data_IF_945624079241
#
_entry.id   IF_945624079241
#
_cell.length_a   1.000
_cell.length_b   1.000
_cell.length_c   1.000
_cell.angle_alpha   90.00
_cell.angle_beta   90.00
_cell.angle_gamma   90.00
#
_symmetry.space_group_name_H-M   'P 1'
#
loop_
_entity.id
_entity.type
_entity.pdbx_description
1 polymer ?
#
# COMPACT_ATOMS: atom_id res chain seq x y z
N UNK A 1 34.03 -26.89 49.74
CA UNK A 1 34.54 -26.33 48.14
C UNK A 1 33.36 -25.70 47.71
N UNK A 2 33.18 -24.11 47.26
CA UNK A 2 33.44 -23.57 46.34
C UNK A 2 32.21 -23.31 45.68
N UNK A 3 31.52 -22.61 45.67
CA UNK A 3 31.39 -20.86 44.83
C UNK A 3 30.22 -20.75 43.41
N UNK A 4 29.17 -20.41 43.63
CA UNK A 4 28.71 -19.47 43.44
C UNK A 4 28.59 -18.74 42.14
N UNK A 5 27.01 -18.40 41.43
CA UNK A 5 26.43 -16.89 40.85
C UNK A 5 25.28 -17.30 40.74
N UNK A 6 24.50 -16.18 41.07
CA UNK A 6 24.39 -14.99 41.96
C UNK A 6 23.54 -14.34 41.34
N UNK A 7 21.91 -14.69 41.76
CA UNK A 7 20.89 -14.00 42.44
C UNK A 7 20.19 -12.40 41.23
N UNK A 8 19.05 -12.86 40.90
CA UNK A 8 17.79 -12.38 41.61
C UNK A 8 17.51 -11.06 41.82
N UNK A 9 16.57 -11.01 41.15
CA UNK A 9 15.31 -9.91 41.94
C UNK A 9 15.09 -8.19 41.97
N UNK A 10 14.33 -8.15 41.03
CA UNK A 10 13.62 -6.58 41.10
C UNK A 10 13.42 -5.83 42.36
N UNK A 11 13.78 -4.52 42.42
CA UNK A 11 13.69 -3.47 43.17
C UNK A 11 13.36 -2.53 42.95
N UNK A 12 12.67 -1.70 43.15
CA UNK A 12 11.95 -0.37 43.22
C UNK A 12 13.01 0.54 44.49
N UNK A 13 13.82 1.59 43.77
CA UNK A 13 14.24 2.88 44.86
C UNK A 13 13.61 4.03 44.66
N UNK A 14 13.26 4.12 45.79
CA UNK A 14 12.36 5.89 45.93
C UNK A 14 13.87 6.72 46.33
N UNK A 15 14.02 7.61 45.84
CA UNK A 15 14.64 8.71 46.56
C UNK A 15 14.40 10.19 46.32
N UNK A 16 13.44 11.03 46.51
CA UNK A 16 12.92 12.33 46.02
C UNK A 16 14.32 13.39 46.58
N UNK A 17 14.37 14.65 45.59
CA UNK A 17 14.26 15.72 46.45
C UNK A 17 14.77 17.03 44.75
N UNK A 18 13.69 17.52 44.78
CA UNK A 18 13.55 19.13 44.49
C UNK A 18 14.95 19.73 43.98
N UNK A 19 15.41 20.32 42.18
CA UNK A 19 15.80 21.53 42.27
C UNK A 19 14.92 22.30 41.44
N UNK A 20 13.94 23.13 42.15
CA UNK A 20 13.52 24.39 41.06
C UNK A 20 14.41 24.95 40.77
N UNK A 21 15.07 25.29 39.32
CA UNK A 21 14.98 26.60 38.59
C UNK A 21 14.38 27.12 37.73
N UNK A 22 13.50 28.42 38.05
CA UNK A 22 12.66 29.53 37.18
C UNK A 22 13.85 30.33 36.88
N UNK A 23 14.88 30.81 36.18
CA UNK A 23 15.06 32.06 35.07
C UNK A 23 15.02 31.95 33.63
N UNK A 24 13.96 32.78 33.49
CA UNK A 24 13.81 34.16 32.87
C UNK A 24 14.29 34.07 31.49
N UNK A 25 13.47 34.43 30.11
CA UNK A 25 13.57 34.83 29.06
C UNK A 25 14.72 35.02 27.98
N UNK A 26 14.46 34.73 27.21
CA UNK A 26 14.99 35.22 25.83
C UNK A 26 13.88 35.07 24.67
N UNK A 27 13.04 35.89 23.78
CA UNK A 27 12.53 35.72 22.77
C UNK A 27 13.44 35.59 21.30
N UNK A 28 13.62 34.04 21.28
CA UNK A 28 13.96 33.83 19.72
C UNK A 28 12.73 33.21 19.02
N UNK A 29 12.41 33.87 17.88
CA UNK A 29 11.43 32.70 17.40
C UNK A 29 12.04 31.53 16.24
N UNK A 30 12.02 30.64 17.08
CA UNK A 30 12.69 29.21 16.35
C UNK A 30 11.57 28.97 15.60
N UNK A 31 11.26 29.22 14.25
CA UNK A 31 10.64 28.68 12.82
C UNK A 31 11.21 27.36 13.00
N UNK A 32 10.53 26.33 13.56
CA UNK A 32 10.50 24.98 13.26
C UNK A 32 9.89 24.31 11.86
N UNK A 33 10.99 23.91 10.95
CA UNK A 33 9.81 23.79 9.48
C UNK A 33 8.77 22.87 9.81
N UNK A 34 7.59 23.23 9.87
CA UNK A 34 6.50 22.18 9.68
C UNK A 34 6.97 20.93 8.71
N UNK A 35 7.31 19.77 9.20
CA UNK A 35 7.06 18.69 8.08
C UNK A 35 6.03 19.21 8.04
N UNK A 36 5.44 19.42 6.46
CA UNK A 36 4.07 19.26 5.58
C UNK A 36 4.74 17.43 5.34
N UNK A 37 3.80 16.90 6.21
CA UNK A 37 3.40 15.61 5.96
C UNK A 37 2.55 15.61 4.92
N UNK A 38 2.81 14.91 3.78
CA UNK A 38 2.28 14.91 2.24
C UNK A 38 0.62 14.76 3.44
N UNK A 39 -0.22 15.56 2.14
CA UNK A 39 -1.33 15.67 2.27
C UNK A 39 -1.94 14.18 2.22
N UNK A 40 -2.23 13.27 3.19
CA UNK A 40 -2.93 12.00 2.52
C UNK A 40 -4.04 12.38 1.68
N UNK A 41 -4.15 12.12 0.43
CA UNK A 41 -5.40 12.67 -0.12
C UNK A 41 -6.74 12.24 0.30
N UNK A 42 -7.14 13.07 1.02
CA UNK A 42 -8.49 12.98 1.74
C UNK A 42 -9.15 11.89 1.37
N UNK A 43 -9.75 10.86 2.14
CA UNK A 43 -10.68 10.59 1.54
C UNK A 43 -12.40 10.89 1.89
N UNK A 44 -12.18 11.65 0.55
CA UNK A 44 -13.36 12.21 0.23
C UNK A 44 -14.35 11.75 -0.43
N UNK A 45 -15.71 11.57 0.67
CA UNK A 45 -16.70 10.42 0.05
C UNK A 45 -16.22 10.82 -1.94
N UNK A 46 -16.91 9.43 -2.56
CA UNK A 46 -16.49 9.57 -4.68
C UNK A 46 -17.23 10.39 -4.75
N UNK A 47 -17.02 11.78 -5.18
CA UNK A 47 -18.09 12.15 -5.77
C UNK A 47 -18.66 12.15 -7.30
N UNK A 48 -19.83 11.50 -7.36
CA UNK A 48 -21.02 11.28 -8.08
C UNK A 48 -20.48 12.34 -9.62
N UNK A 49 -20.33 12.09 -10.77
CA UNK A 49 -20.25 12.75 -11.80
C UNK A 49 -21.30 13.06 -12.09
N UNK A 50 -21.92 14.30 -12.56
CA UNK A 50 -22.77 14.90 -12.96
C UNK A 50 -22.31 15.83 -14.40
N UNK A 51 -21.52 16.82 -14.76
CA UNK A 51 -21.10 17.09 -15.29
C UNK A 51 -20.53 16.28 -16.64
N UNK A 52 -20.42 16.89 -18.09
CA UNK A 52 -19.38 16.36 -19.10
C UNK A 52 -18.15 16.15 -18.74
N UNK A 53 -17.32 17.19 -18.00
CA UNK A 53 -16.41 17.00 -17.67
C UNK A 53 -15.60 16.07 -15.97
N UNK A 54 -16.56 15.96 -15.59
CA UNK A 54 -16.76 14.94 -14.52
C UNK A 54 -16.57 13.41 -15.38
N UNK A 55 -17.53 13.50 -15.94
CA UNK A 55 -17.17 12.16 -16.16
C UNK A 55 -16.26 11.67 -17.44
N UNK A 56 -15.91 12.65 -17.97
CA UNK A 56 -14.08 12.73 -18.51
C UNK A 56 -13.18 12.76 -17.66
N UNK A 57 -13.14 12.97 -16.17
CA UNK A 57 -12.26 13.05 -15.33
C UNK A 57 -12.38 11.31 -14.83
N UNK A 58 -13.56 11.24 -14.65
CA UNK A 58 -13.98 9.43 -14.19
C UNK A 58 -13.14 8.68 -15.43
N UNK A 59 -13.44 8.55 -16.44
CA UNK A 59 -12.67 8.04 -17.82
C UNK A 59 -11.48 7.71 -17.47
N UNK A 60 -10.49 8.87 -17.76
CA UNK A 60 -9.85 8.84 -17.26
C UNK A 60 -9.09 8.21 -15.76
N UNK A 61 -10.05 8.32 -14.57
CA UNK A 61 -9.48 7.76 -13.72
C UNK A 61 -9.45 6.33 -14.04
N UNK A 62 -10.17 5.58 -14.21
CA UNK A 62 -10.59 4.60 -14.30
C UNK A 62 -9.87 3.56 -15.73
N UNK A 63 -9.44 4.16 -16.78
CA UNK A 63 -8.64 3.81 -17.63
C UNK A 63 -6.90 3.86 -16.59
N UNK A 64 -6.44 4.56 -16.16
CA UNK A 64 -5.26 4.49 -14.88
C UNK A 64 -5.81 3.46 -14.00
N UNK A 65 -6.19 2.96 -13.39
CA UNK A 65 -7.10 1.86 -13.03
C UNK A 65 -6.33 0.79 -13.71
N UNK A 66 -7.21 0.54 -14.93
CA UNK A 66 -7.15 -0.18 -15.55
C UNK A 66 -5.64 -0.62 -16.29
N UNK A 67 -4.97 0.49 -16.55
CA UNK A 67 -3.10 0.31 -16.62
C UNK A 67 -2.57 -0.16 -15.39
N UNK A 68 -3.28 0.29 -13.82
CA UNK A 68 -2.28 -0.35 -12.26
C UNK A 68 -3.19 -1.64 -12.52
N UNK A 69 -4.24 -2.31 -12.89
CA UNK A 69 -4.09 -3.83 -12.53
C UNK A 69 -3.48 -4.51 -13.85
N UNK A 70 -3.51 -4.26 -14.64
CA UNK A 70 -2.67 -5.03 -15.70
C UNK A 70 -1.45 -5.05 -15.13
N UNK A 71 -0.49 -3.74 -14.59
CA UNK A 71 0.91 -3.80 -14.03
C UNK A 71 1.01 -4.97 -13.24
N UNK A 72 -0.08 -5.08 -11.95
CA UNK A 72 -0.40 -5.73 -11.02
C UNK A 72 -0.05 -7.21 -11.46
N UNK A 73 -0.84 -7.52 -12.26
CA UNK A 73 -1.04 -8.66 -12.93
C UNK A 73 0.58 -9.47 -13.56
N UNK A 74 1.05 -8.25 -14.14
CA UNK A 74 2.53 -8.50 -14.75
C UNK A 74 3.67 -8.46 -13.50
N UNK A 75 3.11 -7.95 -12.65
CA UNK A 75 4.14 -8.18 -11.30
C UNK A 75 4.04 -9.18 -10.38
N UNK A 76 2.56 -10.01 -10.64
CA UNK A 76 2.44 -11.14 -9.99
C UNK A 76 3.13 -12.31 -10.95
N UNK A 77 2.90 -12.09 -12.27
CA UNK A 77 3.87 -13.00 -12.69
C UNK A 77 5.61 -12.82 -13.30
N UNK A 78 5.81 -11.90 -12.63
CA UNK A 78 7.24 -11.83 -12.76
C UNK A 78 7.69 -12.44 -11.30
N UNK A 79 6.88 -11.76 -10.14
CA UNK A 79 7.16 -12.82 -8.54
C UNK A 79 7.04 -13.85 -8.72
N UNK A 80 6.08 -15.09 -9.64
CA UNK A 80 5.81 -15.97 -9.25
C UNK A 80 7.43 -17.15 -10.46
N UNK A 81 8.07 -16.20 -11.69
CA UNK A 81 8.96 -16.42 -12.36
C UNK A 81 10.16 -16.47 -11.46
N UNK A 82 10.38 -15.43 -10.84
CA UNK A 82 11.77 -14.72 -9.60
C UNK A 82 11.54 -15.88 -8.97
N UNK A 83 10.27 -16.62 -8.02
CA UNK A 83 10.19 -17.37 -7.01
C UNK A 83 10.89 -19.09 -7.63
N UNK A 84 10.20 -19.46 -8.86
CA UNK A 84 10.51 -20.96 -9.44
C UNK A 84 12.33 -20.56 -9.51
N UNK A 85 12.52 -19.72 -9.41
CA UNK A 85 14.09 -19.84 -9.86
C UNK A 85 15.03 -20.28 -9.03
N UNK A 86 14.61 -19.23 -7.49
CA UNK A 86 15.32 -19.78 -5.73
C UNK A 86 14.73 -20.97 -5.31
N UNK A 87 13.62 -21.83 -6.42
CA UNK A 87 13.27 -23.33 -5.57
C UNK A 87 14.42 -24.16 -6.34
N UNK A 88 15.30 -24.71 -5.50
CA UNK A 88 15.78 -26.01 -6.33
C UNK A 88 14.71 -27.26 -6.90
N UNK A 89 14.59 -28.18 -8.29
CA UNK A 89 13.54 -28.71 -8.59
C UNK A 89 14.54 -29.68 -9.62
N UNK A 90 13.80 -31.42 -9.38
CA UNK A 90 14.70 -32.01 -9.81
C UNK A 90 13.68 -32.64 -10.84
N UNK A 91 13.60 -32.81 -12.49
CA UNK A 91 13.11 -33.08 -13.85
C UNK A 91 11.90 -34.41 -13.48
N UNK A 92 12.67 -35.40 -12.63
CA UNK A 92 11.86 -36.65 -12.73
C UNK A 92 11.23 -36.36 -10.97
N UNK A 93 11.24 -35.51 -10.26
CA UNK A 93 10.71 -35.54 -9.08
C UNK A 93 9.32 -34.81 -9.63
N UNK A 94 8.39 -35.53 -8.63
CA UNK A 94 6.92 -34.27 -8.49
C UNK A 94 7.09 -33.17 -7.86
N UNK A 95 6.21 -32.04 -8.41
CA UNK A 95 6.27 -30.98 -8.23
C UNK A 95 6.31 -30.68 -6.14
N UNK A 96 7.07 -29.39 -6.65
CA UNK A 96 7.38 -28.81 -5.40
C UNK A 96 6.10 -28.31 -4.50
N UNK A 97 4.86 -28.62 -3.54
CA UNK A 97 4.36 -28.48 -3.22
C UNK A 97 4.16 -26.54 -2.69
N UNK A 98 5.44 -26.46 -2.58
CA UNK A 98 5.95 -24.93 -2.21
C UNK A 98 5.39 -23.89 -3.23
N UNK A 99 5.93 -24.79 -4.71
CA UNK A 99 5.99 -24.30 -6.03
C UNK A 99 4.82 -24.25 -6.48
N UNK A 100 3.59 -25.18 -6.10
CA UNK A 100 2.30 -25.22 -6.46
C UNK A 100 1.65 -24.50 -6.02
N UNK A 101 1.81 -24.01 -4.55
CA UNK A 101 1.22 -23.12 -3.41
C UNK A 101 1.41 -21.67 -4.15
N UNK A 102 2.56 -21.24 -4.86
CA UNK A 102 3.46 -20.18 -4.70
C UNK A 102 2.39 -19.90 -6.16
N UNK A 103 2.35 -20.84 -7.34
CA UNK A 103 1.70 -20.18 -8.80
C UNK A 103 0.24 -20.22 -8.39
N UNK A 104 -0.72 -21.20 -7.31
CA UNK A 104 -1.96 -21.08 -7.49
C UNK A 104 -2.08 -19.79 -6.74
N UNK A 105 -1.60 -19.53 -5.58
CA UNK A 105 -1.75 -17.82 -5.41
C UNK A 105 -1.40 -17.02 -6.11
N UNK A 106 -0.83 -16.98 -7.47
CA UNK A 106 -0.13 -15.70 -7.83
C UNK A 106 -1.06 -16.31 -9.32
N UNK A 107 -1.65 -16.88 -9.58
CA UNK A 107 -2.61 -16.86 -10.50
C UNK A 107 -3.96 -16.75 -10.53
N UNK A 108 -4.41 -16.54 -9.47
CA UNK A 108 -5.73 -16.47 -8.41
C UNK A 108 -5.42 -14.65 -8.98
N UNK A 109 -4.32 -14.03 -7.89
CA UNK A 109 -4.16 -12.72 -7.92
C UNK A 109 -4.02 -11.83 -9.23
N UNK A 110 -3.00 -12.72 -10.56
CA UNK A 110 -3.71 -12.10 -12.06
C UNK A 110 -4.91 -12.33 -12.61
N UNK A 111 -5.52 -13.22 -12.14
CA UNK A 111 -6.78 -13.51 -13.01
C UNK A 111 -7.60 -12.17 -12.57
N UNK A 112 -7.84 -11.84 -11.34
CA UNK A 112 -8.63 -10.94 -10.38
C UNK A 112 -8.32 -9.74 -10.80
N UNK A 113 -7.05 -9.13 -10.71
CA UNK A 113 -6.14 -8.11 -11.71
C UNK A 113 -7.03 -7.80 -13.03
N UNK A 114 -6.18 -9.24 -13.89
CA UNK A 114 -7.01 -9.00 -15.25
C UNK A 114 -8.52 -8.86 -15.31
N UNK A 115 -9.48 -9.32 -14.39
CA UNK A 115 -10.52 -9.05 -14.49
C UNK A 115 -11.04 -7.07 -14.09
N UNK A 116 -10.22 -6.63 -13.20
CA UNK A 116 -10.46 -5.75 -12.47
C UNK A 116 -10.35 -4.53 -13.65
N UNK A 117 -8.97 -5.18 -14.60
CA UNK A 117 -8.68 -4.07 -15.61
C UNK A 117 -9.59 -3.99 -17.21
N UNK A 118 -10.38 -5.56 -17.29
CA UNK A 118 -11.15 -5.00 -18.21
C UNK A 118 -12.52 -4.36 -17.60
N UNK A 119 -13.04 -4.67 -15.77
CA UNK A 119 -14.27 -3.84 -15.34
C UNK A 119 -13.70 -2.57 -15.40
N UNK A 120 -13.17 -1.85 -14.91
CA UNK A 120 -12.03 -0.43 -15.40
C UNK A 120 -12.35 0.20 -16.80
N UNK A 121 -12.08 -0.50 -17.50
CA UNK A 121 -11.47 -0.35 -19.10
C UNK A 121 -13.33 -0.02 -19.57
N UNK A 122 -14.45 -1.08 -18.93
CA UNK A 122 -15.66 -0.39 -19.05
C UNK A 122 -16.26 0.31 -18.72
N UNK A 123 -16.26 0.74 -17.37
CA UNK A 123 -16.16 1.85 -16.50
C UNK A 123 -15.55 3.02 -17.30
N UNK A 124 -14.44 3.07 -17.55
CA UNK A 124 -14.24 4.00 -18.34
C UNK A 124 -14.69 4.60 -19.82
N UNK A 125 -15.45 3.52 -20.80
CA UNK A 125 -16.25 3.74 -21.61
C UNK A 125 -17.33 3.94 -21.48
N UNK A 126 -18.28 3.45 -20.27
CA UNK A 126 -19.88 4.14 -19.97
C UNK A 126 -19.30 5.47 -19.53
N UNK A 127 -18.46 6.35 -18.66
CA UNK A 127 -18.32 7.36 -18.38
C UNK A 127 -17.60 8.17 -19.49
N UNK A 128 -16.98 7.76 -20.97
CA UNK A 128 -16.50 8.50 -21.64
C UNK A 128 -18.18 8.23 -22.44
N UNK A 129 -19.20 7.61 -22.70
CA UNK A 129 -19.97 7.55 -23.42
C UNK A 129 -21.19 8.97 -22.64
N UNK A 130 -20.97 8.71 -21.65
CA UNK A 130 -22.08 9.64 -21.18
C UNK A 130 -21.45 11.07 -20.97
N UNK A 131 -20.53 11.50 -20.99
CA UNK A 131 -19.75 12.58 -21.15
C UNK A 131 -19.93 12.76 -23.12
N UNK A 132 -19.77 12.05 -23.84
CA UNK A 132 -20.57 12.91 -24.87
C UNK A 132 -21.84 13.12 -24.84
N UNK A 133 -23.10 12.12 -24.50
CA UNK A 133 -24.12 12.39 -24.46
C UNK A 133 -24.91 14.03 -23.74
N UNK A 134 -23.40 14.29 -23.25
CA UNK A 134 -24.38 15.31 -21.93
C UNK A 134 -23.58 16.79 -23.21
N UNK A 135 -22.81 16.45 -24.14
CA UNK A 135 -22.28 17.56 -24.88
C UNK A 135 -22.77 17.09 -26.26
N UNK A 136 -23.81 16.39 -26.52
CA UNK A 136 -24.77 16.17 -27.85
C UNK A 136 -24.27 15.65 -28.85
N UNK A 137 -23.42 14.54 -28.54
CA UNK A 137 -22.17 14.27 -29.39
C UNK A 137 -23.09 12.70 -29.82
#
# INVERSE_FOLDING_TARGET
MTLMNGHDAARLGRAAVFALCVALSASGAFALPQSVAPQSESAQAPKVAVTAEDHLAKAAEYRKKAAAYREEAAMHRKMYADYKMTVATHPKAPENPWLRKMRDHCDRYIKDAEALAVDAEKFAEYHGFRAAELQGK
#
